data_IF_120467518208
#
_entry.id   IF_120467518208
#
_cell.length_a   1.000
_cell.length_b   1.000
_cell.length_c   1.000
_cell.angle_alpha   90.00
_cell.angle_beta   90.00
_cell.angle_gamma   90.00
#
_symmetry.space_group_name_H-M   'P 1'
#
loop_
_entity.id
_entity.type
_entity.pdbx_description
1 polymer ?
#
# COMPACT_ATOMS: atom_id res chain seq x y z
N UNK A 1 -0.58 17.58 -0.22
CA UNK A 1 -0.26 16.53 0.46
C UNK A 1 -1.19 15.38 0.27
N UNK A 2 -2.25 15.53 0.22
CA UNK A 2 -2.92 14.20 0.00
C UNK A 2 -2.94 14.16 -1.63
N UNK A 3 -2.97 14.85 -2.23
CA UNK A 3 -3.23 15.15 -4.01
C UNK A 3 -1.84 14.29 -4.25
N UNK A 4 -0.85 14.40 -3.56
CA UNK A 4 0.76 14.01 -4.07
C UNK A 4 0.97 12.27 -3.62
N UNK A 5 0.58 11.97 -2.44
CA UNK A 5 0.03 10.77 -1.78
C UNK A 5 -0.41 9.59 -3.23
N UNK A 6 -2.13 10.18 -3.54
CA UNK A 6 -2.37 9.97 -4.34
C UNK A 6 -2.02 9.44 -5.52
N UNK A 7 -1.63 10.66 -6.28
CA UNK A 7 -0.96 9.92 -7.52
C UNK A 7 0.64 9.56 -7.59
N UNK A 8 1.31 9.46 -6.66
CA UNK A 8 2.00 8.43 -6.08
C UNK A 8 1.73 7.11 -6.55
N UNK A 9 0.85 6.79 -5.10
CA UNK A 9 0.05 5.84 -5.25
C UNK A 9 -0.72 4.66 -5.97
N UNK A 10 -1.47 5.62 -6.23
CA UNK A 10 -3.02 5.12 -7.30
C UNK A 10 -2.45 5.13 -8.73
N UNK A 11 -2.09 6.22 -9.34
CA UNK A 11 -1.78 6.72 -10.64
C UNK A 11 -1.11 5.77 -11.65
N UNK A 12 0.19 5.35 -10.91
CA UNK A 12 0.60 4.52 -11.63
C UNK A 12 0.21 3.28 -11.83
N UNK A 13 -0.41 2.82 -10.69
CA UNK A 13 -1.23 1.47 -11.32
C UNK A 13 -3.00 1.75 -11.57
N UNK A 14 -3.50 2.63 -12.78
CA UNK A 14 -4.13 3.16 -12.79
C UNK A 14 -5.58 3.46 -12.38
N UNK A 15 -4.99 3.39 -10.97
CA UNK A 15 -6.08 3.55 -9.83
C UNK A 15 -6.47 5.13 -9.67
N UNK A 16 -7.61 5.41 -9.10
CA UNK A 16 -8.48 7.08 -8.68
C UNK A 16 -9.17 6.15 -7.52
N UNK A 17 -9.39 7.48 -7.16
CA UNK A 17 -10.64 7.67 -6.07
C UNK A 17 -11.62 6.52 -5.87
N UNK A 18 -12.35 7.07 -7.43
CA UNK A 18 -13.52 6.72 -7.99
C UNK A 18 -13.07 4.38 -8.16
N UNK A 19 -12.32 4.20 -8.10
CA UNK A 19 -11.87 2.69 -7.83
C UNK A 19 -11.79 2.41 -6.76
N UNK A 20 -11.44 3.37 -5.50
CA UNK A 20 -11.39 3.03 -4.16
C UNK A 20 -13.07 2.76 -3.50
N UNK A 21 -13.97 4.22 -4.50
CA UNK A 21 -15.18 3.62 -3.63
C UNK A 21 -16.12 2.53 -4.26
N UNK A 22 -15.95 1.88 -5.63
CA UNK A 22 -16.46 1.05 -6.11
C UNK A 22 -15.92 -0.13 -5.60
N UNK A 23 -15.07 -0.17 -4.66
CA UNK A 23 -13.90 -1.83 -3.84
C UNK A 23 -15.11 -1.76 -2.54
N UNK A 24 -14.97 -0.73 -2.03
CA UNK A 24 -15.86 -0.29 -0.39
C UNK A 24 -17.33 -0.45 -1.31
N UNK A 25 -18.13 -0.04 -2.08
CA UNK A 25 -19.65 -0.93 -2.80
C UNK A 25 -19.49 -1.81 -2.50
N UNK A 26 -18.81 -2.69 -3.55
CA UNK A 26 -18.47 -4.56 -3.47
C UNK A 26 -18.11 -4.96 -1.92
N UNK A 27 -17.35 -4.13 -1.03
CA UNK A 27 -17.27 -4.74 0.35
C UNK A 27 -18.42 -4.69 0.94
N UNK A 28 -19.14 -3.80 0.67
CA UNK A 28 -20.32 -3.44 1.93
C UNK A 28 -21.28 -3.98 1.40
N UNK A 29 -21.65 -4.69 -0.07
CA UNK A 29 -22.65 -5.96 0.03
C UNK A 29 -22.43 -6.88 0.89
N UNK A 30 -21.24 -7.04 1.82
CA UNK A 30 -21.60 -8.14 2.82
C UNK A 30 -21.51 -7.48 4.34
N UNK A 31 -21.90 -8.49 5.04
CA UNK A 31 -22.47 -7.58 6.53
C UNK A 31 -21.43 -7.51 7.22
N UNK A 32 -20.26 -6.28 6.98
CA UNK A 32 -19.44 -5.91 7.93
C UNK A 32 -19.54 -4.66 8.11
N UNK A 33 -19.15 -4.17 9.37
CA UNK A 33 -19.22 -2.99 9.87
C UNK A 33 -18.07 -2.57 9.40
N UNK A 34 -16.91 -2.83 9.15
CA UNK A 34 -15.87 -1.77 8.43
C UNK A 34 -15.11 -2.41 7.57
N UNK A 35 -14.59 -1.20 6.90
CA UNK A 35 -13.52 -1.84 5.67
C UNK A 35 -12.58 -0.58 5.06
N UNK A 36 -11.48 -1.71 5.21
CA UNK A 36 -10.36 -0.52 5.16
C UNK A 36 -8.72 -0.92 3.77
N UNK A 37 -9.17 0.13 3.20
CA UNK A 37 -7.73 0.21 2.07
C UNK A 37 -6.39 0.68 2.46
N UNK A 38 -5.50 -0.55 2.69
CA UNK A 38 -3.74 0.67 3.45
C UNK A 38 -2.83 0.24 2.10
N UNK A 39 -2.39 1.30 1.88
CA UNK A 39 -1.67 1.53 0.55
C UNK A 39 -0.13 1.83 0.42
N UNK A 40 0.86 1.10 0.62
CA UNK A 40 2.41 1.85 0.69
C UNK A 40 3.21 1.62 -0.25
N UNK A 41 4.13 2.60 -0.20
CA UNK A 41 5.34 2.81 -1.07
C UNK A 41 6.76 3.11 -0.09
N UNK A 42 7.47 2.04 0.07
CA UNK A 42 8.89 2.54 0.75
C UNK A 42 10.09 2.74 -0.43
N UNK A 43 10.90 3.09 0.31
CA UNK A 43 12.25 3.30 -0.80
C UNK A 43 13.37 3.43 0.16
N UNK A 44 14.10 2.79 0.66
CA UNK A 44 15.44 2.73 1.27
C UNK A 44 16.65 2.88 0.65
N UNK A 45 17.36 3.34 1.02
CA UNK A 45 18.84 3.75 0.60
C UNK A 45 20.14 3.27 1.42
N UNK A 46 20.77 2.37 1.42
CA UNK A 46 22.25 2.21 1.93
C UNK A 46 23.46 1.89 1.29
N UNK A 47 23.98 2.26 2.47
CA UNK A 47 25.77 2.61 1.50
C UNK A 47 26.54 2.31 2.40
N UNK A 48 27.62 1.06 2.52
CA UNK A 48 28.52 0.52 3.50
C UNK A 48 30.02 1.39 2.84
N UNK A 49 30.47 1.84 3.91
CA UNK A 49 32.23 2.23 3.92
C UNK A 49 32.83 1.64 4.58
N UNK A 50 33.90 1.12 4.06
CA UNK A 50 34.62 0.08 4.71
C UNK A 50 36.38 0.25 4.13
N UNK A 51 37.62 0.43 5.11
CA UNK A 51 39.08 1.02 4.56
C UNK A 51 38.64 2.06 3.72
N UNK A 52 37.97 3.06 4.07
CA UNK A 52 38.09 4.15 3.74
C UNK A 52 37.27 4.44 2.30
N UNK A 53 36.96 3.77 1.74
CA UNK A 53 36.32 3.43 0.35
C UNK A 53 34.74 2.86 0.55
N UNK A 54 33.68 3.62 -0.39
CA UNK A 54 32.25 2.43 -0.56
C UNK A 54 32.88 1.25 -0.61
N UNK A 55 32.29 0.36 -0.26
CA UNK A 55 32.53 -1.47 -0.51
C UNK A 55 30.99 -1.71 -1.24
N UNK A 56 29.86 -1.53 -0.88
CA UNK A 56 28.31 -1.82 -0.88
C UNK A 56 27.62 -0.62 -1.11
N UNK A 57 26.53 -0.64 -2.09
CA UNK A 57 25.45 0.30 -2.39
C UNK A 57 24.32 -0.56 -2.48
N UNK A 58 23.38 -0.36 -1.65
CA UNK A 58 21.84 -1.18 -1.85
C UNK A 58 20.86 -0.01 -2.03
N UNK A 59 19.38 -0.34 -2.77
CA UNK A 59 18.14 0.29 -3.02
C UNK A 59 17.11 -0.78 -3.00
N UNK A 60 16.31 -0.46 -2.08
CA UNK A 60 15.33 -1.38 -1.79
C UNK A 60 13.74 -0.39 -1.78
N UNK A 61 13.19 -1.03 -2.97
CA UNK A 61 11.90 -0.45 -3.15
C UNK A 61 10.77 -2.04 -2.80
N UNK A 62 9.95 -1.00 -1.72
CA UNK A 62 8.77 -2.41 -1.40
C UNK A 62 7.29 -1.41 -1.59
N UNK A 63 6.54 -2.36 -2.49
CA UNK A 63 5.21 -1.38 -2.46
C UNK A 63 4.36 -2.41 -2.45
N UNK A 64 2.69 -2.16 -1.61
CA UNK A 64 2.00 -2.95 -1.96
C UNK A 64 0.35 -2.59 -1.39
N UNK A 65 -0.42 -3.41 -1.48
CA UNK A 65 -2.14 -3.06 -0.78
C UNK A 65 -2.35 -3.77 0.42
N UNK A 66 -3.07 -3.79 1.56
CA UNK A 66 -3.43 -4.58 2.21
C UNK A 66 -5.07 -3.91 2.28
N UNK A 67 -6.25 -4.84 2.40
CA UNK A 67 -7.31 -4.99 2.35
C UNK A 67 -7.84 -5.38 3.53
N UNK A 68 -8.87 -4.68 4.82
CA UNK A 68 -9.42 -5.70 5.70
C UNK A 68 -11.19 -5.26 5.51
N UNK A 69 -11.78 -6.31 6.00
CA UNK A 69 -12.98 -6.21 6.53
C UNK A 69 -13.35 -6.94 8.06
N UNK A 70 -13.98 -5.95 8.65
CA UNK A 70 -14.48 -6.09 9.78
C UNK A 70 -15.83 -6.53 10.27
N UNK A 71 -16.32 -7.78 11.28
CA UNK A 71 -17.66 -7.68 11.68
C UNK A 71 -17.60 -8.12 13.26
N UNK A 72 -18.00 -7.39 14.01
CA UNK A 72 -17.95 -6.94 15.34
C UNK A 72 -16.56 -7.59 15.94
N UNK A 73 -15.83 -8.80 15.78
CA UNK A 73 -15.23 -8.99 16.45
C UNK A 73 -14.40 -9.82 15.18
N UNK A 74 -14.48 -10.46 13.94
CA UNK A 74 -13.79 -10.94 13.03
C UNK A 74 -13.07 -10.07 12.06
N UNK A 75 -12.11 -10.11 11.86
CA UNK A 75 -11.59 -9.59 10.90
C UNK A 75 -10.92 -10.75 9.75
N UNK A 76 -11.77 -10.27 8.41
CA UNK A 76 -10.53 -10.62 7.14
C UNK A 76 -9.62 -9.82 6.81
N UNK A 77 -8.69 -9.81 6.11
CA UNK A 77 -7.37 -9.44 6.09
C UNK A 77 -6.65 -10.22 4.39
N UNK A 78 -6.28 -9.61 3.43
CA UNK A 78 -5.13 -10.15 2.93
C UNK A 78 -4.44 -8.91 2.06
N UNK A 79 -3.41 -9.17 1.43
CA UNK A 79 -2.77 -8.28 1.14
C UNK A 79 -1.94 -8.50 -0.10
N UNK A 80 -1.30 -7.65 -1.13
CA UNK A 80 -0.41 -7.64 -2.27
C UNK A 80 0.94 -6.85 -2.35
N UNK A 81 2.34 -7.70 -3.04
CA UNK A 81 3.34 -7.08 -2.91
C UNK A 81 3.29 -6.19 -4.03
N UNK A 82 1.96 -5.69 -4.33
CA UNK A 82 1.53 -4.42 -6.25
C UNK A 82 0.50 -4.03 -5.72
N UNK A 83 0.61 -2.51 -5.84
CA UNK A 83 -0.94 -1.46 -5.94
C UNK A 83 -1.58 -1.79 -7.21
#
# INVERSE_FOLDING_TARGET
MLNQVSNTLLTPSNLSTQTLLNIFDIMSHRNIDYADLYFQLSQDESWVLEDGIIKEGGFHIDRGVGVRAVSGEKTGFAYADQI
#
